data_IF_101661568768
#
_entry.id   IF_101661568768
#
_cell.length_a   1.000
_cell.length_b   1.000
_cell.length_c   1.000
_cell.angle_alpha   90.00
_cell.angle_beta   90.00
_cell.angle_gamma   90.00
#
_symmetry.space_group_name_H-M   'P 1'
#
loop_
_entity.id
_entity.type
_entity.pdbx_description
1 polymer ?
#
# COMPACT_ATOMS: atom_id res chain seq x y z
N UNK A 1 -11.11 -2.85 -5.41
CA UNK A 1 -12.38 -3.91 -5.26
C UNK A 1 -11.63 -4.31 -4.45
N UNK A 2 -12.58 -4.85 -3.33
CA UNK A 2 -12.14 -5.57 -2.00
C UNK A 2 -12.29 -7.06 -2.44
N UNK A 3 -10.76 -7.70 -2.52
CA UNK A 3 -10.47 -8.86 -2.82
C UNK A 3 -9.51 -9.47 -1.59
N UNK A 4 -9.21 -8.84 -0.37
CA UNK A 4 -8.21 -9.14 0.33
C UNK A 4 -8.59 -10.28 1.08
N UNK A 5 -9.60 -10.44 1.82
CA UNK A 5 -10.07 -11.62 2.63
C UNK A 5 -10.51 -12.68 2.20
N UNK A 6 -11.14 -13.03 0.76
CA UNK A 6 -11.66 -13.97 0.50
C UNK A 6 -11.03 -15.47 0.58
N UNK A 7 -9.55 -15.37 0.45
CA UNK A 7 -8.87 -16.66 0.90
C UNK A 7 -8.47 -16.68 2.82
N UNK A 8 -8.99 -15.90 3.79
CA UNK A 8 -8.80 -15.65 5.14
C UNK A 8 -10.14 -16.86 5.23
N UNK A 9 -10.91 -17.02 4.55
CA UNK A 9 -12.03 -17.84 5.27
C UNK A 9 -11.64 -19.62 5.42
N UNK A 10 -10.58 -19.61 4.17
CA UNK A 10 -10.87 -21.34 3.88
C UNK A 10 -9.05 -21.45 4.03
N UNK A 11 -8.28 -20.21 3.86
CA UNK A 11 -6.89 -20.76 4.13
C UNK A 11 -5.79 -20.22 5.25
N UNK A 12 -6.89 -19.01 5.93
CA UNK A 12 -6.28 -18.12 6.84
C UNK A 12 -5.17 -17.46 6.05
N UNK A 13 -5.40 -16.89 4.81
CA UNK A 13 -3.76 -16.34 4.07
C UNK A 13 -5.12 -14.75 3.60
N UNK A 14 -4.43 -13.50 3.79
CA UNK A 14 -4.72 -12.43 3.25
C UNK A 14 -3.81 -11.72 2.18
N UNK A 15 -4.63 -11.33 1.14
CA UNK A 15 -3.43 -10.82 -0.32
C UNK A 15 -3.29 -9.58 -0.16
N UNK A 16 -2.14 -8.55 -0.13
CA UNK A 16 -1.64 -7.79 0.15
C UNK A 16 -1.43 -6.99 -1.21
N UNK A 17 -2.36 -5.85 -1.98
CA UNK A 17 -1.50 -5.94 -3.09
C UNK A 17 -1.90 -4.24 -3.44
N UNK A 18 -1.17 -3.58 -3.78
CA UNK A 18 -0.79 -1.88 -4.50
C UNK A 18 -1.12 -2.02 -5.76
N UNK A 19 -1.86 -1.82 -6.10
CA UNK A 19 -2.86 -1.44 -7.86
C UNK A 19 -3.18 -0.04 -7.94
N UNK A 20 -2.27 0.40 -9.10
CA UNK A 20 -2.35 1.56 -9.63
C UNK A 20 -3.96 1.75 -10.47
N UNK A 21 -4.94 2.29 -10.61
CA UNK A 21 -6.25 1.91 -11.09
C UNK A 21 -6.23 2.99 -12.49
N UNK A 22 -5.03 3.44 -12.87
CA UNK A 22 -5.24 3.89 -13.94
C UNK A 22 -4.69 3.69 -15.13
N UNK A 23 -3.30 2.78 -14.78
CA UNK A 23 -2.94 2.04 -15.32
C UNK A 23 -3.26 0.65 -15.70
N UNK A 24 -3.87 0.15 -14.55
CA UNK A 24 -4.09 -1.35 -14.19
C UNK A 24 -3.18 -2.07 -13.66
N UNK A 25 -1.58 -1.59 -13.36
CA UNK A 25 -0.50 -1.84 -12.79
C UNK A 25 -0.94 -2.63 -11.54
N UNK A 26 -0.16 -4.03 -11.25
CA UNK A 26 -0.23 -4.29 -9.94
C UNK A 26 1.14 -4.50 -9.72
N UNK A 27 1.70 -3.04 -8.64
CA UNK A 27 2.91 -2.98 -7.94
C UNK A 27 3.45 -3.80 -7.44
N UNK A 28 2.38 -4.31 -6.43
CA UNK A 28 3.03 -5.67 -5.34
C UNK A 28 1.74 -6.33 -5.47
N UNK A 29 2.02 -8.14 -5.74
CA UNK A 29 1.29 -8.66 -4.79
C UNK A 29 1.69 -10.09 -3.44
N UNK A 30 1.55 -9.79 -2.34
CA UNK A 30 2.11 -10.31 -1.58
C UNK A 30 1.03 -11.35 -0.28
N UNK A 31 1.48 -12.20 -0.37
CA UNK A 31 0.95 -13.13 1.20
C UNK A 31 0.89 -12.91 2.12
N UNK A 32 -0.17 -13.02 3.11
CA UNK A 32 0.32 -13.08 4.76
C UNK A 32 -0.97 -13.94 5.62
N UNK A 33 -0.40 -14.05 6.60
CA UNK A 33 -1.96 -14.63 7.44
C UNK A 33 -3.00 -14.22 7.82
N UNK A 34 -2.25 -12.61 7.99
CA UNK A 34 -3.23 -11.62 8.74
C UNK A 34 -3.24 -10.14 7.65
N UNK A 35 -4.75 -9.81 7.49
CA UNK A 35 -5.10 -8.29 6.74
C UNK A 35 -5.32 -7.06 7.55
N UNK A 36 -4.55 -6.84 8.88
CA UNK A 36 -4.39 -5.90 9.55
C UNK A 36 -3.12 -6.05 10.66
N UNK A 37 -1.85 -5.49 9.88
CA UNK A 37 -0.60 -5.08 9.71
C UNK A 37 -0.16 -3.85 9.29
N UNK A 38 -0.47 -2.50 10.05
CA UNK A 38 -0.25 -1.44 9.97
C UNK A 38 1.12 -1.09 9.67
N UNK A 39 2.45 -2.07 10.04
CA UNK A 39 3.85 -1.92 10.10
C UNK A 39 4.10 -2.28 8.53
N UNK A 40 3.54 -3.51 7.85
CA UNK A 40 3.88 -4.17 6.65
C UNK A 40 3.21 -3.41 5.51
N UNK A 41 1.75 -3.02 5.16
CA UNK A 41 1.43 -2.41 4.13
C UNK A 41 2.68 -1.58 3.94
N UNK A 42 2.93 -0.16 4.61
CA UNK A 42 4.19 1.02 4.35
C UNK A 42 5.16 0.33 3.72
N UNK A 43 5.59 -0.83 4.61
CA UNK A 43 6.66 -1.03 4.07
C UNK A 43 7.04 -1.83 2.68
N UNK A 44 5.69 -2.12 2.23
CA UNK A 44 5.61 -3.00 0.76
C UNK A 44 5.25 -1.53 -0.44
N UNK A 45 4.98 -0.54 0.62
CA UNK A 45 4.93 0.88 -0.26
C UNK A 45 6.56 1.10 -0.77
N UNK A 46 7.11 1.37 0.15
CA UNK A 46 8.36 2.08 0.17
C UNK A 46 9.46 0.68 -0.53
N UNK A 47 9.00 -0.44 -0.26
CA UNK A 47 10.31 -1.36 -0.93
C UNK A 47 9.83 -1.16 -2.71
N UNK A 48 8.64 -0.90 -3.40
CA UNK A 48 7.79 -0.15 -4.71
C UNK A 48 8.53 1.02 -4.77
N UNK A 49 8.65 2.16 -3.99
CA UNK A 49 8.94 3.11 -4.02
C UNK A 49 10.43 3.27 -4.69
N UNK A 50 11.32 2.36 -3.79
CA UNK A 50 13.01 2.55 -4.13
C UNK A 50 12.85 1.67 -4.95
N UNK A 51 12.51 0.35 -5.38
CA UNK A 51 12.03 -0.38 -7.09
C UNK A 51 12.01 0.30 -8.14
N UNK A 52 11.16 1.41 -7.94
CA UNK A 52 10.96 2.40 -9.45
C UNK A 52 12.00 3.99 -9.12
N UNK A 53 12.24 3.94 -8.22
CA UNK A 53 13.03 5.57 -8.46
C UNK A 53 12.53 6.32 -8.15
N UNK A 54 11.25 6.25 -8.03
CA UNK A 54 10.05 7.77 -8.14
C UNK A 54 9.29 7.35 -7.12
N UNK A 55 8.95 8.47 -6.33
CA UNK A 55 7.78 8.79 -5.56
C UNK A 55 6.42 9.16 -6.42
N UNK A 56 5.21 7.52 -6.17
CA UNK A 56 3.60 8.13 -7.14
C UNK A 56 3.42 10.18 -6.32
N UNK A 57 2.88 10.47 -7.53
CA UNK A 57 2.62 12.06 -6.94
C UNK A 57 1.15 11.91 -6.07
N UNK A 58 -0.03 10.73 -6.19
CA UNK A 58 -1.34 10.93 -5.66
C UNK A 58 -1.38 9.45 -4.97
N UNK A 59 -1.97 9.05 -3.87
CA UNK A 59 -1.92 7.71 -3.31
C UNK A 59 -3.27 7.57 -2.72
N UNK A 60 -3.93 6.58 -3.08
CA UNK A 60 -5.29 6.40 -2.56
C UNK A 60 -5.63 5.57 -1.46
N UNK A 61 -6.09 6.67 -0.39
CA UNK A 61 -6.23 6.36 1.20
C UNK A 61 -7.78 6.16 0.98
N UNK A 62 -8.03 4.50 1.69
CA UNK A 62 -9.47 4.68 2.23
C UNK A 62 -9.58 4.31 3.64
N UNK A 63 -10.29 5.17 4.59
CA UNK A 63 -11.07 5.55 5.87
C UNK A 63 -10.77 3.79 6.01
N UNK A 64 -9.63 3.74 7.05
CA UNK A 64 -9.13 2.18 7.62
C UNK A 64 -7.29 2.82 8.13
N UNK A 65 -7.46 1.36 9.29
CA UNK A 65 -6.14 1.72 9.84
C UNK A 65 -4.66 1.66 8.88
N UNK A 66 -5.10 0.61 8.29
CA UNK A 66 -3.64 -0.21 7.30
C UNK A 66 -3.09 1.15 5.79
N UNK A 67 -4.51 1.30 5.41
CA UNK A 67 -4.09 2.54 4.48
C UNK A 67 -4.08 4.05 4.90
N UNK A 68 -4.41 4.23 6.22
CA UNK A 68 -3.80 5.49 6.49
C UNK A 68 -2.32 5.53 7.05
N UNK A 69 -2.20 4.85 7.44
CA UNK A 69 -0.18 4.45 7.89
C UNK A 69 0.23 4.91 6.55
N UNK A 70 0.21 4.05 4.94
CA UNK A 70 0.62 4.30 4.17
C UNK A 70 0.50 5.69 3.51
N UNK A 71 -0.85 6.37 3.51
CA UNK A 71 -0.79 7.61 3.52
C UNK A 71 -0.25 8.49 4.01
N UNK A 72 -0.17 8.34 5.63
CA UNK A 72 0.92 8.99 6.42
C UNK A 72 2.34 8.92 6.46
N UNK A 73 2.67 7.95 5.82
CA UNK A 73 3.99 8.01 5.28
C UNK A 73 4.41 8.57 4.03
N UNK A 74 3.45 8.22 3.21
CA UNK A 74 3.62 8.88 1.44
C UNK A 74 3.98 10.69 1.71
N UNK A 75 2.68 11.08 2.34
CA UNK A 75 2.47 12.48 2.90
C UNK A 75 4.09 13.09 3.82
N UNK A 76 4.66 12.29 4.64
CA UNK A 76 5.56 12.54 5.19
C UNK A 76 6.79 12.97 4.12
N UNK A 77 6.61 11.98 3.39
CA UNK A 77 8.04 11.76 2.39
C UNK A 77 8.07 12.86 1.29
N UNK A 78 6.53 12.77 0.74
CA UNK A 78 6.43 14.33 -0.10
C UNK A 78 6.92 15.37 0.53
N UNK A 79 6.61 16.06 1.50
CA UNK A 79 6.93 16.94 2.56
C UNK A 79 8.49 17.09 2.77
N UNK A 80 9.12 16.08 2.85
CA UNK A 80 10.61 15.97 2.92
C UNK A 80 10.94 15.50 1.46
N UNK A 81 10.25 15.89 0.40
CA UNK A 81 10.96 15.76 -1.05
C UNK A 81 10.72 17.00 -1.72
N UNK A 82 9.91 17.59 -0.77
CA UNK A 82 9.29 18.71 -1.64
C UNK A 82 8.26 20.04 -0.33
N UNK A 83 9.24 20.72 0.01
CA UNK A 83 9.09 21.59 1.00
C UNK A 83 7.81 22.38 0.82
N UNK A 84 7.42 22.97 -0.45
CA UNK A 84 6.34 23.60 -0.80
C UNK A 84 4.67 23.12 -0.99
N UNK A 85 4.85 21.85 -0.28
CA UNK A 85 3.66 20.84 -0.21
C UNK A 85 2.92 21.05 1.16
#
# INVERSE_FOLDING_TARGET
MDQHNKWNYKFRLALHSGIDPFIGLIHWMKIWWNNSNSRLIPKYHLDVIEQLGFMPLVMQSNPGNENTAVANGHTLIHHHQDSNL
#
